data_IF_080767476292
#
_entry.id   IF_080767476292
#
_cell.length_a   1.000
_cell.length_b   1.000
_cell.length_c   1.000
_cell.angle_alpha   90.00
_cell.angle_beta   90.00
_cell.angle_gamma   90.00
#
_symmetry.space_group_name_H-M   'P 1'
#
loop_
_entity.id
_entity.type
_entity.pdbx_description
1 polymer ?
#
# COMPACT_ATOMS: atom_id res chain seq x y z
N UNK A 1 -5.06 -12.12 7.15
CA UNK A 1 -3.44 -11.53 6.45
C UNK A 1 -3.43 -11.02 4.87
N UNK A 2 -2.29 -10.49 4.92
CA UNK A 2 -2.53 -9.12 3.60
C UNK A 2 -1.17 -9.48 2.10
N UNK A 3 -0.97 -9.12 1.50
CA UNK A 3 -0.08 -9.38 0.55
C UNK A 3 1.15 -8.94 0.90
N UNK A 4 1.10 -7.31 1.14
CA UNK A 4 2.08 -6.74 2.18
C UNK A 4 1.83 -6.77 4.14
N UNK A 5 3.30 -6.22 4.68
CA UNK A 5 2.83 -6.09 6.02
C UNK A 5 2.59 -4.84 6.52
N UNK A 6 1.45 -4.54 6.66
CA UNK A 6 0.88 -2.67 6.97
C UNK A 6 1.39 -2.97 8.63
N UNK A 7 2.14 -2.08 8.84
CA UNK A 7 2.05 -0.89 9.72
C UNK A 7 1.94 0.30 9.83
N UNK A 8 0.83 0.21 11.14
CA UNK A 8 0.26 1.92 10.93
C UNK A 8 1.22 2.93 12.25
N UNK A 9 1.60 3.76 11.30
CA UNK A 9 3.11 4.65 11.82
C UNK A 9 1.72 6.30 12.41
N UNK A 10 2.52 7.32 12.20
CA UNK A 10 2.49 8.57 12.83
C UNK A 10 1.96 9.03 11.54
N UNK A 11 0.78 9.28 11.23
CA UNK A 11 0.13 10.14 10.00
C UNK A 11 -0.13 9.24 8.58
N UNK A 12 0.08 7.52 9.08
CA UNK A 12 -0.68 6.69 8.16
C UNK A 12 0.00 5.16 8.34
N UNK A 13 -0.65 4.63 7.07
CA UNK A 13 0.06 2.89 6.88
C UNK A 13 1.25 2.97 6.05
N UNK A 14 2.24 2.23 6.46
CA UNK A 14 3.68 1.41 5.71
C UNK A 14 3.24 0.50 5.43
N UNK A 15 3.28 -0.12 3.95
CA UNK A 15 3.34 -1.28 3.72
C UNK A 15 4.84 -1.55 3.00
N UNK A 16 5.25 -3.57 3.58
CA UNK A 16 6.18 -3.86 3.77
C UNK A 16 6.08 -4.77 2.96
N UNK A 17 7.46 -4.97 1.82
CA UNK A 17 7.70 -6.73 1.37
C UNK A 17 7.96 -7.46 2.75
N UNK A 18 7.12 -8.85 3.19
CA UNK A 18 7.54 -9.47 3.92
C UNK A 18 8.59 -10.26 3.87
N UNK A 19 9.27 -10.34 3.00
CA UNK A 19 10.33 -11.51 2.09
C UNK A 19 11.68 -10.56 2.56
N UNK A 20 11.95 -9.40 2.30
CA UNK A 20 12.91 -8.53 2.07
C UNK A 20 12.63 -7.45 3.60
N UNK A 21 10.99 -7.03 4.11
CA UNK A 21 11.34 -6.65 4.81
C UNK A 21 11.30 -4.86 4.47
N UNK A 22 11.57 -4.98 3.01
CA UNK A 22 12.07 -3.13 2.49
C UNK A 22 10.62 -2.50 2.63
N UNK A 23 10.44 -1.26 2.55
CA UNK A 23 9.06 -0.53 2.64
C UNK A 23 8.17 -0.36 0.84
N UNK A 24 7.68 -0.72 0.64
CA UNK A 24 6.86 -0.74 -0.70
C UNK A 24 6.24 0.89 -1.06
N UNK A 25 5.15 1.15 0.22
CA UNK A 25 4.72 2.47 -0.40
C UNK A 25 4.27 2.34 0.95
N UNK A 26 4.48 4.20 1.61
CA UNK A 26 3.99 5.08 2.86
C UNK A 26 2.73 5.42 2.06
N UNK A 27 1.25 5.13 2.57
CA UNK A 27 0.00 5.83 2.44
C UNK A 27 -0.53 6.38 3.84
N UNK A 28 -0.42 7.76 3.09
CA UNK A 28 -1.00 9.46 4.01
C UNK A 28 -2.36 9.00 4.48
N UNK A 29 -3.15 7.81 4.79
CA UNK A 29 -4.45 7.76 5.50
C UNK A 29 -4.09 6.95 6.64
N UNK A 30 -5.07 7.20 7.50
CA UNK A 30 -4.68 5.97 8.77
C UNK A 30 -5.82 5.37 8.88
N UNK A 31 -6.14 3.84 8.33
CA UNK A 31 -6.93 3.43 8.62
C UNK A 31 -7.01 2.79 10.46
N UNK A 32 -8.76 2.19 10.06
CA UNK A 32 -9.15 1.43 11.07
C UNK A 32 -8.73 0.02 11.29
N UNK A 33 -8.73 -0.42 9.78
CA UNK A 33 -8.35 -2.37 9.11
C UNK A 33 -8.17 -1.57 8.16
N UNK A 34 -7.53 -2.97 7.52
CA UNK A 34 -6.74 -2.99 6.38
C UNK A 34 -7.39 -4.23 5.72
N UNK A 35 -7.98 -4.36 4.77
CA UNK A 35 -8.32 -5.92 4.14
C UNK A 35 -7.87 -5.95 2.64
N UNK A 36 -7.33 -7.05 1.79
CA UNK A 36 -6.72 -7.51 1.17
C UNK A 36 -8.02 -8.02 0.40
N UNK A 37 -7.87 -7.77 -1.37
CA UNK A 37 -8.82 -8.63 -1.78
C UNK A 37 -7.93 -10.46 -2.03
N UNK A 38 -8.70 -11.46 -2.60
CA UNK A 38 -8.44 -12.41 -2.33
C UNK A 38 -7.41 -12.72 -4.08
N UNK A 39 -7.10 -11.53 -4.37
CA UNK A 39 -6.64 -12.03 -5.67
C UNK A 39 -5.13 -11.03 -4.75
N UNK A 40 -5.21 -10.17 -3.95
CA UNK A 40 -4.05 -10.03 -3.77
C UNK A 40 -3.52 -8.27 -4.60
N UNK A 41 -4.62 -8.05 -5.66
CA UNK A 41 -4.45 -6.72 -6.83
C UNK A 41 -5.03 -5.48 -5.50
N UNK A 42 -5.97 -5.75 -4.99
CA UNK A 42 -6.75 -4.73 -3.90
C UNK A 42 -6.07 -4.75 -2.97
N UNK A 43 -6.38 -3.40 -2.20
CA UNK A 43 -6.65 -3.56 -0.93
C UNK A 43 -7.56 -2.06 -0.52
N UNK A 44 -8.36 -2.34 0.91
CA UNK A 44 -9.19 -1.25 1.12
C UNK A 44 -8.47 -1.10 2.68
N UNK A 45 -8.22 0.41 2.74
CA UNK A 45 -8.26 1.22 3.63
C UNK A 45 -9.26 1.75 4.52
N UNK A 46 -9.48 1.13 5.54
CA UNK A 46 -11.14 1.19 5.70
C UNK A 46 -11.10 2.60 6.91
N UNK A 47 -11.16 3.60 6.82
CA UNK A 47 -11.12 4.67 7.93
C UNK A 47 -12.34 4.67 9.06
N UNK A 48 -12.70 5.64 9.62
CA UNK A 48 -14.05 6.31 10.22
C UNK A 48 -15.18 6.47 9.06
N UNK A 49 -14.98 7.06 8.42
CA UNK A 49 -15.56 8.04 7.82
C UNK A 49 -15.54 7.12 5.89
N UNK A 50 -14.61 6.94 5.34
CA UNK A 50 -14.13 6.71 3.99
C UNK A 50 -13.60 5.16 4.12
N UNK A 51 -13.73 4.75 2.56
CA UNK A 51 -12.99 3.36 2.35
C UNK A 51 -12.47 3.82 0.98
N UNK A 52 -11.01 3.71 1.18
CA UNK A 52 -10.25 3.95 -0.19
C UNK A 52 -9.47 2.70 -0.60
N UNK A 53 -10.02 2.47 -1.83
CA UNK A 53 -9.92 0.92 -2.32
C UNK A 53 -8.49 1.51 -3.41
N UNK A 54 -7.11 1.12 -3.21
CA UNK A 54 -6.21 0.77 -3.71
C UNK A 54 -5.78 -0.30 -4.52
N UNK A 55 -4.90 -0.57 -5.60
CA UNK A 55 -4.87 -1.18 -6.76
C UNK A 55 -3.17 -1.41 -6.31
N UNK A 56 -2.69 -2.51 -6.27
CA UNK A 56 -1.18 -2.70 -5.30
C UNK A 56 -0.28 -3.57 -6.94
N UNK A 57 0.25 -2.53 -7.98
CA UNK A 57 1.61 -3.30 -8.82
C UNK A 57 2.40 -4.19 -8.45
N UNK A 58 2.36 -5.55 -8.06
CA UNK A 58 4.18 -5.87 -7.33
C UNK A 58 5.06 -5.77 -8.31
N UNK A 59 4.78 -6.10 -9.85
CA UNK A 59 5.45 -5.46 -11.11
C UNK A 59 6.24 -3.96 -10.88
N UNK A 60 5.17 -3.02 -11.14
CA UNK A 60 5.58 -1.44 -10.20
C UNK A 60 6.50 -1.51 -9.52
N UNK A 61 6.54 -2.44 -8.50
CA UNK A 61 7.35 -2.37 -7.15
C UNK A 61 8.77 -2.44 -7.89
N UNK A 62 8.32 -3.61 -8.33
CA UNK A 62 10.25 -4.49 -9.11
C UNK A 62 10.55 -3.77 -9.63
N UNK A 63 9.94 -2.89 -10.93
CA UNK A 63 10.68 -2.22 -12.13
C UNK A 63 11.41 -0.42 -11.28
N UNK A 64 10.27 -0.34 -10.67
CA UNK A 64 10.80 0.99 -9.64
C UNK A 64 12.43 0.60 -8.90
N UNK A 65 11.97 -0.81 -7.92
CA UNK A 65 13.42 -0.70 -7.24
C UNK A 65 14.47 -1.11 -8.74
N UNK A 66 14.48 -1.91 -9.94
CA UNK A 66 15.60 -1.92 -10.57
C UNK A 66 16.24 -0.31 -11.09
N UNK A 67 15.01 0.80 -11.37
CA UNK A 67 15.22 1.27 -11.96
C UNK A 67 16.18 2.71 -11.14
N UNK A 68 16.18 2.21 -10.02
CA UNK A 68 16.19 3.55 -8.49
C UNK A 68 15.10 4.31 -7.88
N UNK A 69 13.44 4.27 -8.83
CA UNK A 69 13.03 5.04 -8.58
C UNK A 69 11.85 5.34 -7.13
N UNK A 70 13.01 5.12 -6.18
CA UNK A 70 12.61 4.37 -5.19
C UNK A 70 12.90 6.01 -3.55
N UNK A 71 11.67 6.35 -3.27
CA UNK A 71 11.91 7.91 -2.57
C UNK A 71 11.74 7.17 -1.25
N UNK A 72 11.80 8.52 -0.31
CA UNK A 72 11.58 8.00 1.05
C UNK A 72 10.06 7.53 1.81
N UNK A 73 9.27 7.71 0.89
CA UNK A 73 8.20 6.92 0.94
C UNK A 73 8.15 5.37 0.55
N UNK A 74 8.48 4.99 -0.51
CA UNK A 74 8.74 3.99 -1.47
C UNK A 74 8.29 4.08 -2.95
N UNK A 75 7.72 3.38 -3.64
CA UNK A 75 7.90 3.12 -4.76
C UNK A 75 6.33 3.87 -5.19
N UNK A 76 5.89 4.96 -6.03
CA UNK A 76 4.88 5.82 -5.76
C UNK A 76 3.88 5.13 -6.89
N UNK A 77 4.88 4.22 -8.34
CA UNK A 77 3.99 3.41 -8.78
C UNK A 77 3.73 2.66 -8.72
N UNK A 78 3.84 1.83 -7.45
CA UNK A 78 3.31 0.80 -6.68
C UNK A 78 2.07 0.24 -6.46
N UNK A 79 1.26 1.87 -5.84
CA UNK A 79 -0.16 1.69 -5.85
C UNK A 79 -0.72 3.04 -7.04
N UNK A 80 -2.25 2.60 -7.35
CA UNK A 80 -3.00 3.33 -7.65
C UNK A 80 -4.26 3.59 -6.78
N UNK A 81 -5.09 4.84 -7.04
CA UNK A 81 -5.99 4.82 -6.40
C UNK A 81 -7.18 4.31 -7.20
N UNK A 82 -7.83 3.30 -6.56
CA UNK A 82 -9.41 2.85 -7.82
C UNK A 82 -9.99 3.88 -7.18
N UNK A 83 -10.85 4.23 -6.51
CA UNK A 83 -11.94 4.63 -5.94
C UNK A 83 -11.99 4.95 -4.59
N UNK A 84 -12.45 5.93 -4.03
CA UNK A 84 -13.08 6.50 -2.55
C UNK A 84 -14.65 6.06 -2.12
N UNK A 85 -14.92 5.51 -1.22
CA UNK A 85 -16.48 5.75 -0.95
C UNK A 85 -16.75 6.22 0.49
N UNK A 86 -17.83 7.20 0.34
CA UNK A 86 -17.82 7.62 1.62
C UNK A 86 -19.70 7.23 2.25
#
# INVERSE_FOLDING_TARGET
GGVLLGVKGQGGVGFYDWDSGALVRRIEVEPKSVFWSESGELVTLATEDTYYVLRYSRENYLEAVQNGEIDEDGAESAFEVVCDIN
#
